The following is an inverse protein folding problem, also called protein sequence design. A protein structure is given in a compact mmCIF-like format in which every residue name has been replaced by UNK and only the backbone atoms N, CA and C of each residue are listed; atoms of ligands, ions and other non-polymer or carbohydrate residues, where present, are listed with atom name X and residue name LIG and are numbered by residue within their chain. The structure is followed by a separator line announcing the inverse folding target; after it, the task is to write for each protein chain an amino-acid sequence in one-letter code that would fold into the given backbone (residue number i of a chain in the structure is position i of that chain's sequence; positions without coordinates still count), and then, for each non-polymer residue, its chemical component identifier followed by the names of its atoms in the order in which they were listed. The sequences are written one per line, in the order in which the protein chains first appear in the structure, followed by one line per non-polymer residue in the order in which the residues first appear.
data_IF_277144905445
#
_entry.id   IF_277144905445
#
_cell.length_a   1.000
_cell.length_b   1.000
_cell.length_c   1.000
_cell.angle_alpha   90.00
_cell.angle_beta   90.00
_cell.angle_gamma   90.00
#
_symmetry.space_group_name_H-M   'P 1'
#
loop_
_entity.id
_entity.type
_entity.pdbx_description
1 polymer ?
#
# COMPACT_ATOMS: atom_id res chain seq x y z
N UNK A 1 -14.72 5.09 -4.77
CA UNK A 1 -13.24 5.06 -3.93
C UNK A 1 -12.11 5.41 -4.48
N UNK A 2 -11.31 5.80 -4.14
CA UNK A 2 -10.18 6.69 -4.35
C UNK A 2 -9.58 6.30 -5.36
N UNK A 3 -9.70 4.96 -6.75
CA UNK A 3 -8.64 4.79 -7.51
C UNK A 3 -7.79 5.22 -8.41
N UNK A 4 -8.74 6.48 -8.83
CA UNK A 4 -7.96 7.06 -10.09
C UNK A 4 -6.90 7.71 -9.55
N UNK A 5 -7.07 8.50 -8.14
CA UNK A 5 -6.34 9.59 -7.54
C UNK A 5 -5.03 8.39 -7.27
N UNK A 6 -5.35 7.77 -6.73
CA UNK A 6 -4.03 6.77 -6.20
C UNK A 6 -3.26 6.37 -7.57
N UNK A 7 -3.98 5.53 -8.84
CA UNK A 7 -3.36 5.72 -9.82
C UNK A 7 -2.65 6.85 -10.47
N UNK A 8 -3.01 8.08 -10.49
CA UNK A 8 -2.43 9.09 -10.72
C UNK A 8 -0.67 9.22 -10.08
N UNK A 9 -1.20 9.16 -9.03
CA UNK A 9 0.00 9.32 -7.69
C UNK A 9 1.06 8.21 -8.27
N UNK A 10 0.78 6.93 -8.19
CA UNK A 10 1.37 6.07 -9.11
C UNK A 10 2.35 6.31 -10.32
N UNK A 11 1.31 6.67 -11.12
CA UNK A 11 1.81 7.27 -12.62
C UNK A 11 2.83 8.74 -12.49
N UNK A 12 2.34 9.39 -12.18
CA UNK A 12 3.51 11.01 -12.07
C UNK A 12 4.30 10.65 -11.46
N UNK A 13 4.69 9.79 -9.79
CA UNK A 13 5.30 9.86 -9.74
C UNK A 13 6.97 8.37 -9.65
N UNK A 14 5.88 8.07 -11.23
CA UNK A 14 7.27 6.79 -11.60
C UNK A 14 7.48 7.05 -13.31
N UNK A 15 7.42 8.39 -13.50
CA UNK A 15 7.62 9.36 -14.59
C UNK A 15 9.39 8.89 -14.70
N UNK A 16 10.04 8.34 -15.96
CA UNK A 16 11.29 7.94 -16.01
C UNK A 16 12.45 7.32 -15.04
N UNK A 17 11.71 6.43 -14.29
CA UNK A 17 12.06 5.90 -13.18
C UNK A 17 11.25 4.61 -13.65
N UNK A 18 12.17 3.19 -13.44
CA UNK A 18 11.80 2.53 -13.16
C UNK A 18 10.75 2.12 -11.77
N UNK A 19 9.56 1.45 -11.56
CA UNK A 19 9.00 1.68 -10.70
C UNK A 19 8.38 0.11 -10.43
N UNK A 20 8.08 -0.36 -8.80
CA UNK A 20 6.59 -1.93 -9.00
C UNK A 20 5.79 -1.07 -8.01
N UNK A 21 4.01 -1.90 -8.34
CA UNK A 21 3.42 -1.89 -7.18
C UNK A 21 3.54 -2.69 -6.62
N UNK A 22 2.97 -2.83 -5.13
CA UNK A 22 2.87 -4.11 -4.41
C UNK A 22 1.19 -3.81 -4.00
N UNK A 23 0.31 -4.58 -4.11
CA UNK A 23 -1.07 -4.64 -3.48
C UNK A 23 -0.96 -5.42 -2.48
N UNK A 24 -1.59 -5.37 -1.01
CA UNK A 24 -2.48 -5.99 -0.59
C UNK A 24 -3.43 -6.94 -0.43
N UNK A 25 -3.23 -7.84 -0.75
CA UNK A 25 -4.28 -8.86 -1.05
C UNK A 25 -5.23 -9.56 0.39
N UNK A 26 -4.50 -9.45 1.37
CA UNK A 26 -4.91 -9.94 2.47
C UNK A 26 -6.45 -9.58 3.42
N UNK A 27 -5.81 -8.04 3.04
CA UNK A 27 -7.07 -7.49 3.85
C UNK A 27 -7.68 -6.28 2.45
N UNK A 28 -7.90 -7.19 1.30
CA UNK A 28 -8.71 -6.09 0.53
C UNK A 28 -9.19 -6.88 -1.29
N UNK A 29 -9.71 -6.49 -1.91
CA UNK A 29 -9.57 -7.20 -3.43
C UNK A 29 -9.09 -5.91 -4.32
N UNK A 30 -7.89 -6.13 -4.55
CA UNK A 30 -7.12 -5.16 -5.26
C UNK A 30 -7.84 -5.10 -7.17
N UNK A 31 -8.85 -5.88 -7.75
CA UNK A 31 -9.13 -6.12 -9.10
C UNK A 31 -9.64 -4.60 -9.61
N UNK A 32 -10.61 -3.88 -8.93
CA UNK A 32 -10.60 -2.28 -9.29
C UNK A 32 -9.41 -1.29 -9.60
N UNK A 33 -8.57 -1.82 -8.88
CA UNK A 33 -7.66 -0.65 -8.57
C UNK A 33 -6.54 -1.07 -9.75
N UNK A 34 -6.27 -2.28 -9.49
CA UNK A 34 -5.37 -3.01 -10.55
C UNK A 34 -5.60 -2.60 -12.23
N UNK A 35 -6.31 -2.68 -12.62
CA UNK A 35 -7.28 -2.12 -14.00
C UNK A 35 -6.56 -0.81 -14.03
N UNK A 36 -6.78 0.08 -13.48
CA UNK A 36 -5.96 1.47 -13.35
C UNK A 36 -4.80 2.17 -13.14
N UNK A 37 -3.58 0.70 -12.68
CA UNK A 37 -2.23 1.18 -12.35
C UNK A 37 -1.63 0.83 -13.92
N UNK A 38 -0.62 1.75 -14.75
CA UNK A 38 -0.55 1.81 -15.99
C UNK A 38 0.20 0.30 -16.36
N UNK A 39 0.17 -0.10 -17.32
CA UNK A 39 0.52 -1.46 -18.10
C UNK A 39 1.86 -1.72 -18.20
N UNK A 40 2.45 -0.81 -18.08
CA UNK A 40 4.07 -0.75 -18.15
C UNK A 40 4.88 -0.74 -16.86
N UNK A 41 3.96 -0.75 -15.39
CA UNK A 41 4.83 -0.66 -14.16
C UNK A 41 4.58 -2.19 -13.74
N UNK A 42 5.14 -3.37 -13.32
CA UNK A 42 4.95 -4.62 -12.72
C UNK A 42 4.08 -3.87 -11.50
N UNK A 43 3.03 -5.50 -11.37
CA UNK A 43 2.67 -5.14 -10.16
C UNK A 43 2.65 -6.96 -9.62
N UNK A 44 2.56 -6.51 -8.23
CA UNK A 44 2.83 -8.01 -7.11
C UNK A 44 1.50 -7.92 -6.07
N UNK A 45 0.56 -9.53 -6.63
CA UNK A 45 -0.65 -9.21 -5.30
C UNK A 45 0.65 -9.59 -4.37
N UNK A 46 0.42 -9.08 -3.22
CA UNK A 46 0.73 -9.65 -1.83
C UNK A 46 -0.58 -10.52 -1.26
N UNK A 47 0.04 -11.57 -1.59
CA UNK A 47 -0.67 -12.51 -1.01
C UNK A 47 -0.14 -13.95 0.07
N UNK A 48 1.26 -14.04 0.30
CA UNK A 48 1.80 -14.67 0.79
C UNK A 48 3.37 -14.85 0.77
N UNK A 49 4.22 -15.51 1.66
CA UNK A 49 5.47 -15.40 1.28
C UNK A 49 6.82 -15.21 -0.23
N UNK A 50 6.28 -16.26 -1.01
CA UNK A 50 6.74 -16.22 -2.16
C UNK A 50 6.44 -14.78 -3.00
N UNK A 51 4.89 -14.30 -2.95
CA UNK A 51 5.24 -12.73 -3.31
C UNK A 51 5.51 -11.75 -2.36
N UNK A 52 5.45 -11.87 -1.44
CA UNK A 52 6.99 -10.68 -0.53
C UNK A 52 8.51 -11.21 -1.19
N UNK A 53 9.38 -12.17 -1.39
CA UNK A 53 9.88 -12.54 -1.68
C UNK A 53 10.22 -12.18 -3.27
N UNK A 54 9.46 -12.00 -4.32
CA UNK A 54 9.24 -11.22 -5.42
C UNK A 54 9.17 -9.70 -4.80
N UNK A 55 7.92 -8.87 -3.75
CA UNK A 55 8.22 -7.57 -3.44
C UNK A 55 9.91 -7.11 -2.85
N UNK A 56 10.55 -8.10 -2.52
CA UNK A 56 11.98 -7.81 -2.06
C UNK A 56 12.77 -8.02 -2.91
N UNK A 57 12.77 -9.00 -3.73
CA UNK A 57 13.74 -8.47 -5.15
C UNK A 57 13.35 -8.20 -5.86
N UNK A 58 12.37 -7.54 -6.37
CA UNK A 58 12.30 -6.09 -6.97
C UNK A 58 12.23 -4.87 -6.33
N UNK A 59 12.21 -4.26 -5.21
CA UNK A 59 12.85 -3.54 -4.14
C UNK A 59 14.02 -3.12 -4.50
N UNK A 60 14.86 -4.71 -4.54
CA UNK A 60 16.42 -4.08 -4.70
C UNK A 60 16.80 -3.41 -6.04
N UNK A 61 16.13 -4.10 -6.97
CA UNK A 61 16.71 -3.23 -8.40
C UNK A 61 15.21 -2.09 -9.32
N UNK A 62 14.49 -1.32 -8.23
CA UNK A 62 13.29 -0.92 -8.77
C UNK A 62 13.89 0.31 -7.67
N UNK A 63 14.13 1.74 -8.57
CA UNK A 63 14.11 2.76 -7.42
C UNK A 63 12.47 3.62 -6.80
N UNK A 64 11.90 2.91 -7.42
CA UNK A 64 10.63 3.35 -6.55
C UNK A 64 9.57 2.03 -6.24
N UNK A 65 9.54 1.86 -5.21
CA UNK A 65 8.25 0.62 -4.61
C UNK A 65 7.28 1.69 -4.22
N UNK A 66 5.57 1.41 -5.05
CA UNK A 66 4.58 1.80 -4.28
C UNK A 66 4.32 0.81 -3.66
N UNK A 67 3.53 0.94 -2.27
CA UNK A 67 2.65 0.35 -1.41
C UNK A 67 1.53 0.07 -1.46
N UNK A 68 0.28 -0.66 -2.02
CA UNK A 68 -1.07 -0.30 -1.15
C UNK A 68 -1.34 -0.98 -0.23
N UNK A 69 -1.91 -0.79 0.42
CA UNK A 69 -3.03 -1.39 1.44
C UNK A 69 -4.40 -0.22 2.08
N UNK A 70 -4.82 -1.38 3.03
CA UNK A 70 -5.61 -0.61 4.56
C UNK A 70 -4.78 -0.24 5.45
N UNK A 71 -5.08 0.95 5.66
CA UNK A 71 -4.62 1.75 7.12
C UNK A 71 -4.73 0.34 8.12
N UNK A 72 -5.36 -0.74 7.78
CA UNK A 72 -4.91 -1.47 9.16
C UNK A 72 -5.07 -3.33 8.44
N UNK A 73 -3.98 -3.83 9.24
CA UNK A 73 -3.17 -5.05 8.81
C UNK A 73 -4.44 -5.82 9.30
N UNK A 74 -4.88 -6.69 8.86
CA UNK A 74 -5.31 -7.93 8.99
C UNK A 74 -4.13 -9.53 8.75
N UNK A 75 -3.37 -9.14 8.06
CA UNK A 75 -2.65 -10.21 7.83
C UNK A 75 -2.13 -11.23 9.00
N UNK A 76 -2.42 -12.33 9.46
CA UNK A 76 -0.98 -13.01 9.98
C UNK A 76 -0.24 -12.75 11.06
N UNK A 77 0.38 -12.19 12.28
CA UNK A 77 1.30 -11.88 12.57
C UNK A 77 1.53 -10.10 12.18
N UNK A 78 1.12 -9.50 11.58
CA UNK A 78 1.37 -8.26 11.08
C UNK A 78 2.15 -8.56 10.17
N UNK A 79 2.41 -9.16 9.02
CA UNK A 79 3.04 -9.77 8.17
C UNK A 79 3.18 -8.58 7.38
N UNK A 80 2.05 -8.29 6.55
CA UNK A 80 2.22 -6.95 5.34
C UNK A 80 2.83 -5.49 6.16
N UNK A 81 2.20 -5.04 7.46
CA UNK A 81 3.35 -4.41 8.54
C UNK A 81 4.99 -4.50 8.62
N UNK A 82 5.24 -5.95 8.96
CA UNK A 82 6.71 -5.59 8.68
C UNK A 82 7.22 -5.78 7.43
N UNK A 83 6.83 -6.38 6.14
CA UNK A 83 7.41 -6.14 5.12
C UNK A 83 7.18 -5.06 4.54
N UNK A 84 6.52 -4.06 4.90
CA UNK A 84 6.62 -2.13 4.36
C UNK A 84 7.68 -1.77 5.39
N UNK A 85 7.62 -2.54 6.76
CA UNK A 85 9.06 -2.39 7.51
C UNK A 85 10.35 -2.09 6.64
N UNK A 86 9.99 -3.48 6.43
CA UNK A 86 11.52 -4.28 5.69
C UNK A 86 11.32 -3.22 4.73
N UNK A 87 10.74 -2.96 3.66
CA UNK A 87 11.11 -2.48 2.20
C UNK A 87 11.37 -1.04 2.32
N UNK A 88 11.07 -0.44 3.37
CA UNK A 88 11.66 1.21 3.69
C UNK A 88 12.24 1.47 4.67
N UNK A 89 13.42 0.38 4.70
CA UNK A 89 14.30 0.56 6.25
C UNK A 89 15.43 0.76 5.23
N UNK A 90 16.34 1.95 5.26
CA UNK A 90 17.27 2.80 4.93
C UNK A 90 17.03 3.60 3.49
N UNK A 91 15.52 3.72 3.04
CA UNK A 91 14.93 4.44 1.83
C UNK A 91 13.84 5.49 2.62
N UNK A 92 13.42 6.55 1.49
CA UNK A 92 12.67 7.75 2.00
C UNK A 92 11.34 6.98 1.21
N UNK A 93 10.49 6.81 2.70
CA UNK A 93 8.94 6.65 2.51
C UNK A 93 8.18 8.07 2.74
N UNK A 94 7.18 7.67 1.87
CA UNK A 94 6.16 9.15 1.90
C UNK A 94 4.77 8.61 1.96
N UNK A 95 4.00 8.43 2.98
CA UNK A 95 2.67 7.65 2.76
C UNK A 95 1.68 8.94 2.49
N UNK A 96 0.98 8.57 1.48
CA UNK A 96 -0.52 9.01 1.11
C UNK A 96 -1.74 8.06 1.68
N UNK A 97 -2.75 8.90 2.67
CA UNK A 97 -3.82 8.18 2.91
C UNK A 97 -4.89 8.63 2.19
N UNK A 98 -6.05 8.00 2.31
CA UNK A 98 -6.94 8.40 0.91
C UNK A 98 -8.60 7.70 2.18
N UNK A 99 -9.31 8.11 1.20
CA UNK A 99 -11.04 7.96 2.39
C UNK A 99 -10.82 8.60 3.83
N UNK A 100 -10.94 9.20 4.23
CA UNK A 100 -11.21 10.06 5.59
C UNK A 100 -12.44 9.16 6.40
N UNK A 101 -12.48 8.41 7.51
CA UNK A 101 -13.27 7.90 8.19
C UNK A 101 -14.33 9.20 8.68
N UNK A 102 -15.62 8.86 8.29
CA UNK A 102 -16.52 9.97 9.48
C UNK A 102 -16.17 9.88 10.43
N UNK A 103 -16.50 11.13 11.87
CA UNK A 103 -16.65 10.69 13.09
C UNK A 103 -17.39 10.08 13.80
N UNK A 104 -18.48 9.96 12.87
CA UNK A 104 -19.08 8.22 13.99
C UNK A 104 -18.31 7.02 13.65
N UNK A 105 -17.59 6.67 12.14
CA UNK A 105 -17.11 5.63 12.12
C UNK A 105 -15.46 5.80 13.02
N UNK A 106 -14.55 7.14 13.23
CA UNK A 106 -13.43 7.13 14.09
C UNK A 106 -14.14 7.08 15.39
N UNK A 107 -15.52 6.99 15.69
CA UNK A 107 -15.70 6.97 17.31
C UNK A 107 -16.20 5.32 17.39
N UNK A 108 -16.28 4.88 16.81
CA UNK A 108 -16.67 3.29 16.49
C UNK A 108 -15.37 2.38 16.46
N UNK A 109 -14.25 3.16 16.40
CA UNK A 109 -13.06 2.60 16.19
C UNK A 109 -12.04 2.20 17.11
N UNK A 110 -12.29 4.14 17.98
CA UNK A 110 -11.91 3.69 18.98
C UNK A 110 -11.97 3.05 20.12
N UNK A 111 -13.75 2.75 20.25
CA UNK A 111 -14.45 1.75 20.80
C UNK A 111 -13.82 0.54 20.61
N UNK A 112 -13.43 -0.20 19.04
CA UNK A 112 -13.38 -1.80 19.12
C UNK A 112 -11.77 -1.45 19.03
N UNK A 113 -10.86 -0.70 18.72
CA UNK A 113 -9.43 -0.40 18.87
C UNK A 113 -8.79 0.48 19.42
N UNK A 114 -9.20 0.95 19.90
CA UNK A 114 -8.52 1.74 21.32
C UNK A 114 -8.10 3.09 20.83
N UNK A 115 -7.41 4.36 21.65
CA UNK A 115 -7.28 5.16 21.45
C UNK A 115 -7.19 6.05 20.61
N UNK A 116 -6.44 5.98 19.35
CA UNK A 116 -5.80 6.19 18.17
C UNK A 116 -5.85 5.71 16.98
N UNK A 117 -7.14 5.22 16.60
CA UNK A 117 -8.09 4.64 14.95
C UNK A 117 -6.61 5.50 13.71
N UNK A 118 -6.37 4.93 12.95
CA UNK A 118 -6.20 5.62 11.96
C UNK A 118 -7.31 6.42 11.37
N UNK A 119 -6.85 7.50 10.71
CA UNK A 119 -8.30 8.67 10.58
C UNK A 119 -8.72 8.08 8.84
N UNK A 120 -7.56 7.41 8.13
CA UNK A 120 -8.46 7.10 6.79
C UNK A 120 -8.49 5.48 6.56
N UNK A 121 -8.78 5.10 5.61
CA UNK A 121 -9.23 3.51 5.21
C UNK A 121 -8.04 2.93 4.57
N UNK A 122 -7.91 3.81 3.05
CA UNK A 122 -6.66 3.07 2.52
C UNK A 122 -5.25 4.21 2.75
N UNK A 123 -4.36 3.48 2.45
CA UNK A 123 -2.47 3.97 2.78
C UNK A 123 -1.88 3.68 1.18
N UNK A 124 -1.19 4.67 0.41
CA UNK A 124 -0.87 4.50 -0.39
C UNK A 124 1.12 4.68 -0.13
N UNK A 125 2.19 4.03 -0.04
CA UNK A 125 3.23 4.52 0.69
C UNK A 125 4.11 4.42 -0.88
N UNK A 126 4.83 5.30 -0.77
CA UNK A 126 5.94 5.27 -2.10
C UNK A 126 7.37 5.61 -1.24
N UNK A 127 8.04 4.67 -1.84
CA UNK A 127 9.32 4.01 -1.44
C UNK A 127 10.28 3.92 -2.27
N UNK A 128 11.57 5.40 -1.95
CA UNK A 128 12.22 5.72 -2.79
C UNK A 128 13.89 5.29 -2.27
#
# INVERSE_FOLDING_TARGET
MPYEEMAGLIRNGSVGQNAVVVLDTYSSIPDPFLQLIPPKIPVILLGGDDSAEQARKAARSQPVVWFWRHTHDTSPGKFVTGLEDELSQGRRAVTHEFLPYSQPEQWVLRIVRGPNPPAYFYQLLEIR
#
